data_IF_667515108689
#
_entry.id   IF_667515108689
#
_cell.length_a   1.000
_cell.length_b   1.000
_cell.length_c   1.000
_cell.angle_alpha   90.00
_cell.angle_beta   90.00
_cell.angle_gamma   90.00
#
_symmetry.space_group_name_H-M   'P 1'
#
loop_
_entity.id
_entity.type
_entity.pdbx_description
1 polymer ?
#
# COMPACT_ATOMS: atom_id res chain seq x y z
N UNK A 1 -4.30 -15.70 -5.98
CA UNK A 1 -4.98 -14.79 -4.82
C UNK A 1 -3.32 -15.54 -4.19
N UNK A 2 -2.76 -14.54 -3.33
CA UNK A 2 -1.64 -14.86 -3.08
C UNK A 2 -1.92 -15.27 -1.56
N UNK A 3 -1.22 -16.23 -0.57
CA UNK A 3 -1.74 -16.91 0.58
C UNK A 3 -0.66 -16.58 1.61
N UNK A 4 -0.50 -15.73 2.53
CA UNK A 4 0.46 -15.25 3.46
C UNK A 4 -0.12 -16.45 4.56
N UNK A 5 0.96 -17.48 5.17
CA UNK A 5 0.98 -18.47 6.45
C UNK A 5 1.45 -17.54 7.76
N UNK A 6 1.96 -16.65 7.89
CA UNK A 6 2.12 -16.03 8.45
C UNK A 6 3.18 -14.40 8.31
N UNK A 7 3.49 -13.73 9.17
CA UNK A 7 3.97 -12.60 9.51
C UNK A 7 5.07 -12.32 8.24
N UNK A 8 6.32 -13.59 8.24
CA UNK A 8 7.12 -13.68 7.65
C UNK A 8 6.78 -13.28 6.29
N UNK A 9 5.48 -14.09 5.41
CA UNK A 9 5.19 -14.19 4.28
C UNK A 9 4.71 -12.67 3.82
N UNK A 10 4.22 -12.11 5.04
CA UNK A 10 3.91 -10.38 4.65
C UNK A 10 5.38 -9.64 4.54
N UNK A 11 5.17 -9.83 4.81
CA UNK A 11 7.20 -8.99 5.11
C UNK A 11 8.09 -9.07 3.85
N UNK A 12 7.55 -10.61 3.23
CA UNK A 12 8.47 -11.16 1.91
C UNK A 12 7.45 -10.52 1.03
N UNK A 13 6.25 -10.58 1.09
CA UNK A 13 5.81 -9.73 -0.28
C UNK A 13 5.56 -8.38 -0.24
N UNK A 14 6.22 -7.26 1.08
CA UNK A 14 6.65 -6.17 0.83
C UNK A 14 7.58 -6.52 0.55
N UNK A 15 8.50 -6.72 0.41
CA UNK A 15 9.91 -7.00 -0.14
C UNK A 15 10.07 -7.07 -2.01
N UNK A 16 8.98 -7.49 -2.37
CA UNK A 16 8.77 -8.42 -3.63
C UNK A 16 8.41 -6.80 -4.10
N UNK A 17 6.85 -6.20 -3.75
CA UNK A 17 6.39 -4.98 -4.09
C UNK A 17 7.49 -4.11 -3.98
N UNK A 18 7.71 -3.81 -3.47
CA UNK A 18 9.14 -2.61 -3.34
C UNK A 18 10.53 -2.78 -4.20
N UNK A 19 10.23 -4.15 -4.87
CA UNK A 19 11.30 -4.63 -5.43
C UNK A 19 10.79 -4.39 -6.79
N UNK A 20 9.58 -4.42 -7.55
CA UNK A 20 8.92 -4.55 -8.69
C UNK A 20 8.12 -3.15 -9.18
N UNK A 21 7.37 -2.58 -8.10
CA UNK A 21 6.67 -1.13 -8.30
C UNK A 21 7.19 -0.24 -9.07
N UNK A 22 6.82 0.79 -10.16
CA UNK A 22 7.13 1.78 -10.25
C UNK A 22 7.15 3.30 -9.27
N UNK A 23 7.91 4.25 -9.62
CA UNK A 23 7.07 5.55 -8.98
C UNK A 23 6.21 6.28 -9.37
N UNK A 24 5.34 7.08 -9.19
CA UNK A 24 4.09 7.40 -9.46
C UNK A 24 2.90 6.66 -9.07
N UNK A 25 3.00 5.09 -8.40
CA UNK A 25 2.01 4.48 -8.38
C UNK A 25 1.55 4.78 -7.16
N UNK A 26 -0.07 4.38 -7.35
CA UNK A 26 -0.42 4.30 -5.50
C UNK A 26 -1.12 3.33 -5.25
N UNK A 27 -1.07 2.78 -3.94
CA UNK A 27 -1.25 1.30 -3.50
C UNK A 27 -2.14 1.24 -2.81
N UNK A 28 -3.36 0.80 -2.77
CA UNK A 28 -4.79 1.14 -1.91
C UNK A 28 -4.82 -0.46 -0.76
N UNK A 29 -5.17 -0.15 0.35
CA UNK A 29 -4.84 -1.17 1.45
C UNK A 29 -6.49 -1.49 1.76
N UNK A 30 -6.73 -3.14 1.39
CA UNK A 30 -8.10 -2.98 1.97
C UNK A 30 -8.08 -4.51 2.79
N UNK A 31 -9.35 -4.02 3.88
CA UNK A 31 -9.37 -5.22 4.27
C UNK A 31 -9.47 -5.14 6.21
N UNK A 32 -9.92 -6.04 6.75
CA UNK A 32 -10.24 -6.07 7.85
C UNK A 32 -9.37 -5.67 8.68
N UNK A 33 -9.49 -4.92 10.05
CA UNK A 33 -8.53 -4.39 11.23
C UNK A 33 -8.01 -5.92 11.40
N UNK A 34 -6.51 -5.81 11.72
CA UNK A 34 -5.73 -6.62 11.92
C UNK A 34 -5.07 -7.64 11.22
N UNK A 35 -5.41 -7.11 9.54
CA UNK A 35 -4.93 -7.92 8.77
C UNK A 35 -3.30 -8.07 7.81
N UNK A 36 -3.23 -7.00 8.20
CA UNK A 36 -1.79 -6.71 7.78
C UNK A 36 -1.42 -6.03 7.25
N UNK A 37 -2.63 -5.12 6.80
CA UNK A 37 -2.19 -3.56 6.50
C UNK A 37 -1.08 -3.11 6.31
N UNK A 38 -0.60 -2.84 7.89
CA UNK A 38 -0.14 -2.22 8.42
C UNK A 38 1.34 -2.54 8.38
N UNK A 39 1.64 -3.95 8.30
CA UNK A 39 2.96 -4.67 8.38
C UNK A 39 3.15 -4.36 6.84
N UNK A 40 2.07 -4.87 5.70
CA UNK A 40 2.71 -4.50 4.42
C UNK A 40 3.46 -3.31 4.28
N UNK A 41 2.85 -2.12 4.59
CA UNK A 41 2.78 -0.82 4.30
C UNK A 41 4.23 -0.76 5.00
N UNK A 42 4.72 -1.30 6.13
CA UNK A 42 5.91 -0.55 6.70
C UNK A 42 6.50 -1.95 5.98
N UNK A 43 6.51 -2.86 5.49
CA UNK A 43 7.79 -3.41 5.04
C UNK A 43 8.40 -3.05 3.97
N UNK A 44 7.19 -2.60 3.08
CA UNK A 44 7.66 -1.50 1.67
C UNK A 44 8.37 -0.33 1.49
N UNK A 45 8.19 0.36 3.11
CA UNK A 45 8.75 1.32 3.18
C UNK A 45 9.90 0.73 3.84
N UNK A 46 10.54 0.02 4.42
CA UNK A 46 11.70 -0.52 5.10
C UNK A 46 12.69 -0.87 3.79
N UNK A 47 11.93 -1.36 2.76
CA UNK A 47 12.73 -2.16 1.65
C UNK A 47 13.20 -0.89 0.46
N UNK A 48 12.12 -0.25 0.40
CA UNK A 48 12.42 0.91 -0.86
C UNK A 48 13.56 2.32 -0.03
N UNK A 49 13.32 2.63 1.25
CA UNK A 49 13.90 3.44 2.00
C UNK A 49 15.30 3.15 2.63
N UNK A 50 15.44 2.01 2.89
CA UNK A 50 16.41 1.30 3.55
C UNK A 50 16.43 2.02 4.51
N UNK A 51 15.96 2.00 5.72
CA UNK A 51 15.36 2.42 7.06
C UNK A 51 14.76 1.43 8.17
N UNK A 52 15.11 1.55 9.11
CA UNK A 52 14.42 0.60 10.22
C UNK A 52 13.25 1.20 10.71
N UNK A 53 13.34 2.44 10.83
CA UNK A 53 12.06 3.08 11.68
C UNK A 53 10.93 3.10 11.09
N UNK A 54 9.88 2.62 11.21
CA UNK A 54 8.79 3.38 10.22
C UNK A 54 7.65 2.60 11.07
N UNK A 55 6.96 3.65 11.51
CA UNK A 55 5.71 4.20 12.58
C UNK A 55 4.53 3.88 11.69
N UNK A 56 3.35 3.40 12.30
CA UNK A 56 1.67 3.71 11.57
C UNK A 56 1.61 5.06 11.57
N UNK A 57 0.77 5.20 10.86
CA UNK A 57 0.16 6.93 10.19
C UNK A 57 -1.33 7.08 11.22
N UNK A 58 -1.73 6.04 11.90
CA UNK A 58 -2.94 6.03 12.59
C UNK A 58 -3.44 7.62 13.24
N UNK A 59 -2.17 7.63 13.76
CA UNK A 59 -3.26 9.13 15.21
C UNK A 59 -2.37 10.59 13.84
N UNK A 60 -1.44 10.59 13.00
CA UNK A 60 -1.23 11.51 12.11
C UNK A 60 -2.00 11.52 10.88
N UNK A 61 -2.44 10.38 10.57
CA UNK A 61 -2.73 10.15 8.89
C UNK A 61 -2.14 10.07 7.68
N UNK A 62 -1.25 10.73 7.41
CA UNK A 62 0.11 10.65 6.49
C UNK A 62 1.27 10.99 7.20
N UNK A 63 2.19 9.80 6.88
CA UNK A 63 3.82 9.65 7.74
C UNK A 63 4.26 10.17 5.99
N UNK A 64 5.31 10.83 5.69
CA UNK A 64 5.84 11.39 5.01
C UNK A 64 7.57 10.38 4.99
N UNK A 65 7.87 10.33 4.05
CA UNK A 65 9.13 9.64 3.54
C UNK A 65 9.94 9.73 2.82
N UNK A 66 11.18 10.75 2.41
CA UNK A 66 11.80 11.36 1.29
C UNK A 66 13.18 10.97 1.01
N UNK A 67 13.77 10.73 0.36
CA UNK A 67 15.49 10.77 0.14
C UNK A 67 15.93 11.49 -1.19
N UNK A 68 17.26 11.27 -1.62
CA UNK A 68 17.54 11.82 -2.95
C UNK A 68 16.55 10.95 -4.29
N UNK A 69 16.24 10.31 -3.94
CA UNK A 69 14.98 9.58 -5.15
C UNK A 69 14.21 9.62 -5.48
N UNK A 70 13.60 9.66 -4.51
CA UNK A 70 12.01 8.92 -3.69
C UNK A 70 11.07 9.68 -2.92
N UNK A 71 10.16 9.83 -2.83
CA UNK A 71 9.33 10.11 -2.10
C UNK A 71 8.13 9.14 -1.63
N UNK A 72 7.73 8.72 -0.74
CA UNK A 72 6.73 7.58 -0.12
C UNK A 72 6.11 8.33 0.76
N UNK A 73 3.99 8.61 0.13
CA UNK A 73 3.23 9.19 1.38
C UNK A 73 2.37 7.94 1.77
N UNK A 74 2.74 7.59 3.02
CA UNK A 74 1.96 6.42 3.95
C UNK A 74 0.80 7.23 4.51
N UNK A 75 -0.75 7.03 3.94
CA UNK A 75 -2.03 7.57 4.88
C UNK A 75 -2.59 6.15 5.24
N UNK A 76 -3.27 6.56 6.02
CA UNK A 76 -4.29 5.58 6.96
C UNK A 76 -5.14 6.38 7.35
N UNK A 77 -6.40 5.83 6.52
CA UNK A 77 -8.14 6.76 6.73
C UNK A 77 -8.98 6.04 7.22
N UNK A 78 -8.31 5.69 8.38
CA UNK A 78 -9.39 4.88 9.55
C UNK A 78 -9.76 5.54 10.13
N UNK A 79 -9.41 6.46 10.25
CA UNK A 79 -10.22 7.92 11.47
C UNK A 79 -10.63 8.59 11.16
N UNK A 80 -10.84 8.66 9.47
CA UNK A 80 -11.87 9.91 8.12
C UNK A 80 -12.90 9.56 8.26
N UNK A 81 -13.91 10.48 8.28
CA UNK A 81 -15.35 9.76 8.52
C UNK A 81 -15.86 10.38 6.93
N UNK A 82 -15.66 11.71 6.54
CA UNK A 82 -16.42 11.94 5.37
C UNK A 82 -14.84 12.79 4.28
N UNK A 83 -15.41 12.83 2.99
CA UNK A 83 -14.87 13.65 2.70
C UNK A 83 -14.21 14.76 2.61
N UNK A 84 -14.74 15.64 3.38
CA UNK A 84 -14.25 17.00 3.82
C UNK A 84 -13.05 17.08 4.56
N UNK A 85 -12.68 15.63 5.56
CA UNK A 85 -11.79 15.97 6.26
C UNK A 85 -10.53 15.24 5.59
N UNK A 86 -10.57 14.61 4.55
CA UNK A 86 -10.02 14.06 3.50
C UNK A 86 -9.16 15.03 2.64
N UNK A 87 -9.87 16.28 2.71
CA UNK A 87 -9.88 17.47 1.63
C UNK A 87 -9.10 18.14 2.27
N UNK A 88 -9.40 18.21 3.87
CA UNK A 88 -8.64 19.23 4.67
C UNK A 88 -7.45 19.10 5.06
N UNK A 89 -6.91 17.56 4.88
CA UNK A 89 -5.43 17.43 5.27
C UNK A 89 -4.96 17.90 4.06
N UNK A 90 -5.14 18.06 2.41
CA UNK A 90 -5.00 18.65 1.31
C UNK A 90 -4.12 17.20 0.87
N UNK A 91 -5.47 16.27 0.38
CA UNK A 91 -5.01 15.02 -0.26
C UNK A 91 -4.75 15.06 -1.72
N UNK A 92 -5.59 16.76 -2.66
CA UNK A 92 -5.37 16.79 -3.50
C UNK A 92 -3.75 16.91 -3.65
N UNK A 93 -2.83 17.82 -3.07
CA UNK A 93 -1.80 18.43 -2.95
C UNK A 93 -1.05 16.85 -2.89
N UNK A 94 -0.95 16.17 -2.23
CA UNK A 94 -0.19 14.78 -2.52
C UNK A 94 -0.13 14.23 -3.67
N UNK A 95 -1.94 14.37 -4.35
CA UNK A 95 -1.85 13.69 -5.77
C UNK A 95 -1.59 14.32 -6.46
N UNK A 96 -1.42 15.19 -6.74
CA UNK A 96 -0.25 16.14 -7.39
C UNK A 96 0.74 16.22 -7.74
N UNK A 97 1.99 15.67 -6.91
CA UNK A 97 3.08 15.00 -6.88
C UNK A 97 2.88 13.97 -7.44
N UNK A 98 3.21 13.63 -8.67
CA UNK A 98 3.51 12.48 -9.61
C UNK A 98 4.41 11.50 -9.63
N UNK A 99 5.41 11.80 -9.10
CA UNK A 99 6.34 11.26 -9.12
C UNK A 99 6.75 10.27 -7.46
N UNK A 100 5.88 10.67 -6.01
CA UNK A 100 5.98 10.06 -5.34
C UNK A 100 4.77 8.50 -4.78
N UNK A 101 5.28 7.91 -4.38
CA UNK A 101 4.62 6.63 -4.36
C UNK A 101 3.33 6.61 -3.08
N UNK A 102 2.35 6.20 -3.13
CA UNK A 102 1.28 6.21 -2.29
C UNK A 102 0.57 5.20 -1.56
N UNK A 103 1.00 4.80 -0.24
CA UNK A 103 0.40 4.20 0.36
C UNK A 103 -0.16 3.94 1.33
N UNK A 104 -1.57 3.72 1.07
CA UNK A 104 -3.12 3.90 1.39
C UNK A 104 -3.84 3.06 2.12
N UNK A 105 -3.96 3.08 3.49
CA UNK A 105 -4.20 1.83 4.35
C UNK A 105 -5.73 2.39 4.80
N UNK A 106 -7.19 1.50 4.92
CA UNK A 106 -8.48 1.71 4.90
C UNK A 106 -8.74 2.49 3.35
N UNK A 107 -8.21 2.49 2.15
CA UNK A 107 -8.31 2.83 1.19
C UNK A 107 -9.91 3.18 0.86
N UNK A 108 -10.67 2.24 1.19
CA UNK A 108 -11.79 1.69 0.44
C UNK A 108 -12.80 2.70 1.04
N UNK A 109 -12.47 3.36 2.20
CA UNK A 109 -13.77 3.96 2.65
C UNK A 109 -14.16 5.52 1.53
N UNK A 110 -12.57 5.97 0.72
CA UNK A 110 -12.65 6.91 -0.45
C UNK A 110 -12.13 6.54 -1.28
N UNK A 111 -12.63 5.01 -2.07
CA UNK A 111 -11.78 5.17 -3.22
C UNK A 111 -12.31 5.77 -4.44
N UNK A 112 -13.20 6.63 -4.62
CA UNK A 112 -13.46 7.53 -5.41
C UNK A 112 -13.14 8.74 -5.51
N UNK A 113 -12.16 9.02 -4.60
CA UNK A 113 -11.34 10.06 -4.77
C UNK A 113 -10.06 9.17 -5.12
N UNK A 114 -9.29 8.58 -5.55
CA UNK A 114 -8.50 7.76 -6.18
C UNK A 114 -8.23 8.37 -7.79
N UNK A 115 -7.08 8.32 -8.10
CA UNK A 115 -7.03 8.56 -10.09
C UNK A 115 -7.64 7.13 -10.50
N UNK A 116 -7.71 7.15 -11.75
CA UNK A 116 -8.22 6.36 -12.88
C UNK A 116 -7.33 4.67 -12.47
N UNK A 117 -6.07 5.42 -12.24
CA UNK A 117 -5.24 3.54 -11.78
C UNK A 117 -4.52 3.44 -10.59
N UNK A 118 -4.67 2.45 -10.25
CA UNK A 118 -4.05 2.25 -9.03
C UNK A 118 -3.77 0.46 -8.57
N UNK A 119 -2.99 0.31 -7.75
CA UNK A 119 -2.64 -1.14 -7.37
C UNK A 119 -3.51 -1.29 -6.19
N UNK A 120 -3.97 -2.30 -6.07
CA UNK A 120 -5.17 -2.71 -4.94
C UNK A 120 -4.76 -3.73 -3.98
N UNK A 121 -4.55 -3.95 -3.16
CA UNK A 121 -4.18 -4.66 -2.14
C UNK A 121 -5.54 -5.34 -1.31
N UNK A 122 -6.00 -6.09 -1.46
CA UNK A 122 -7.28 -6.58 -0.31
C UNK A 122 -6.73 -7.93 0.62
N UNK A 123 -7.14 -7.76 1.64
CA UNK A 123 -7.06 -8.41 2.45
C UNK A 123 -7.60 -9.28 3.30
N UNK A 124 -7.77 -10.79 2.76
CA UNK A 124 -8.88 -11.83 3.44
C UNK A 124 -8.01 -12.11 4.65
N UNK A 125 -9.57 -12.42 5.74
CA UNK A 125 -8.32 -12.82 6.84
C UNK A 125 -9.02 -14.14 7.17
N UNK A 126 -7.77 -15.17 7.64
CA UNK A 126 -8.79 -16.49 7.59
C UNK A 126 -8.46 -16.66 9.25
N UNK A 127 -8.06 -18.12 9.78
CA UNK A 127 -7.93 -18.23 11.05
C UNK A 127 -6.39 -17.81 11.20
N UNK A 128 -5.67 -18.57 10.75
CA UNK A 128 -4.31 -18.54 10.79
C UNK A 128 -3.55 -18.35 9.94
N UNK A 129 -4.02 -17.75 8.61
CA UNK A 129 -3.49 -17.34 7.38
C UNK A 129 -4.30 -15.75 7.07
N UNK A 130 -3.06 -15.77 5.64
CA UNK A 130 -4.45 -14.31 5.20
C UNK A 130 -4.16 -14.70 3.37
N UNK A 131 -5.28 -14.60 3.08
CA UNK A 131 -5.63 -14.01 1.82
C UNK A 131 -5.43 -13.00 1.04
N UNK A 132 -4.36 -12.83 -0.19
CA UNK A 132 -4.46 -11.41 -0.60
C UNK A 132 -4.71 -11.31 -2.00
N UNK A 133 -5.09 -10.62 -2.50
CA UNK A 133 -5.43 -10.14 -3.87
C UNK A 133 -4.82 -9.09 -3.91
N UNK A 134 -3.88 -9.53 -5.21
CA UNK A 134 -3.45 -8.09 -6.12
C UNK A 134 -4.09 -7.70 -7.35
N UNK A 135 -4.22 -6.94 -7.04
CA UNK A 135 -4.78 -6.25 -8.32
C UNK A 135 -4.71 -4.72 -9.11
N UNK A 136 -5.06 -5.10 -10.54
CA UNK A 136 -4.72 -3.61 -11.11
C UNK A 136 -6.04 -2.77 -11.14
N UNK A 137 -6.53 -2.00 -10.50
CA UNK A 137 -7.68 -0.77 -10.98
C UNK A 137 -7.41 -0.21 -12.24
N UNK A 138 -7.84 -0.03 -13.30
CA UNK A 138 -7.42 0.23 -14.34
C UNK A 138 -6.36 -0.43 -15.06
N UNK A 139 -6.00 0.29 -16.37
CA UNK A 139 -4.54 -1.34 -16.85
C UNK A 139 -3.52 -1.00 -17.12
N UNK A 140 -3.06 0.08 -15.95
CA UNK A 140 -1.67 0.48 -16.29
C UNK A 140 -0.76 0.00 -15.54
N UNK A 141 -1.37 -0.78 -14.35
CA UNK A 141 -0.67 -1.40 -13.79
C UNK A 141 -0.78 -2.95 -14.06
N UNK A 142 -1.30 -3.81 -14.68
CA UNK A 142 -1.31 -5.22 -15.09
C UNK A 142 -0.21 -6.08 -15.41
N UNK A 143 0.63 -5.62 -15.72
CA UNK A 143 2.18 -6.09 -15.80
C UNK A 143 2.51 -6.16 -14.38
N UNK A 144 2.58 -4.92 -13.89
CA UNK A 144 2.97 -4.96 -12.48
C UNK A 144 2.60 -6.07 -11.44
N UNK A 145 1.09 -6.21 -11.47
CA UNK A 145 0.66 -7.27 -10.78
C UNK A 145 0.75 -8.75 -11.09
N UNK A 146 1.19 -8.54 -12.44
CA UNK A 146 1.36 -10.11 -13.15
C UNK A 146 3.34 -10.61 -12.19
N UNK A 147 3.96 -9.68 -12.52
CA UNK A 147 5.44 -9.70 -11.89
C UNK A 147 5.08 -9.63 -10.47
N UNK A 148 4.23 -9.15 -9.68
CA UNK A 148 4.50 -9.37 -7.92
C UNK A 148 3.87 -10.69 -7.76
N UNK A 149 3.00 -11.13 -8.44
CA UNK A 149 2.24 -12.39 -8.48
C UNK A 149 3.70 -13.79 -8.85
N UNK A 150 3.95 -13.41 -9.71
CA UNK A 150 5.35 -14.40 -10.12
C UNK A 150 6.22 -14.71 -9.04
N UNK A 151 6.82 -13.46 -9.02
CA UNK A 151 8.16 -13.44 -7.92
C UNK A 151 7.40 -13.84 -6.80
N UNK A 152 6.27 -13.74 -6.40
CA UNK A 152 5.96 -14.25 -4.48
C UNK A 152 5.62 -15.93 -4.59
N UNK A 153 5.16 -16.46 -5.70
CA UNK A 153 5.14 -17.68 -6.28
C UNK A 153 6.35 -18.65 -6.66
N UNK A 154 7.56 -18.09 -7.12
CA UNK A 154 8.87 -18.54 -6.64
C UNK A 154 9.70 -18.38 -5.72
N UNK A 155 9.44 -17.57 -4.86
CA UNK A 155 9.74 -17.92 -3.30
C UNK A 155 9.37 -18.35 -2.70
N UNK A 156 8.91 -19.02 -2.57
CA UNK A 156 7.91 -20.09 -1.73
C UNK A 156 8.74 -21.42 -1.03
#
# INVERSE_FOLDING_TARGET
MIRLENENSTVKLGEIIADTIPQGIIIALTGELGSGKTTLSQSIIKNMMKIQDVSSPTFNIVNEYRDKNQTIYHFDFYRLEDESELFGIGFDDYLSDKKSIMLIEWADKFLDMLPRNYLEIVFHKGEDYRDVEVKSVGKKYIDVVNEIIEKFSQNK
#
